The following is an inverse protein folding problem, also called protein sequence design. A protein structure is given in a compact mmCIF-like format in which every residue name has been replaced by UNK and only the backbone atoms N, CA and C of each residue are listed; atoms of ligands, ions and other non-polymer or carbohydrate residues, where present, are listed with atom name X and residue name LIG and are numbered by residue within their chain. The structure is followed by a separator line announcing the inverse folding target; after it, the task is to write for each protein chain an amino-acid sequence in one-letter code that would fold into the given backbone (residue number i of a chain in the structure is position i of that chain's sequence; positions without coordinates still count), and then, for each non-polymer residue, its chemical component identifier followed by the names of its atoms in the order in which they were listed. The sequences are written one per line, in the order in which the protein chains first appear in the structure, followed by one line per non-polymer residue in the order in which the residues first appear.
data_IF_754062878329
#
_entry.id   IF_754062878329
#
_cell.length_a   1.000
_cell.length_b   1.000
_cell.length_c   1.000
_cell.angle_alpha   90.00
_cell.angle_beta   90.00
_cell.angle_gamma   90.00
#
_symmetry.space_group_name_H-M   'P 1'
#
loop_
_entity.id
_entity.type
_entity.pdbx_description
1 polymer ?
#
# COMPACT_ATOMS: atom_id res chain seq x y z
N UNK A 1 -40.78 -42.51 43.58
CA UNK A 1 -39.97 -41.28 43.89
C UNK A 1 -39.11 -40.36 43.42
N UNK A 2 -39.78 -39.50 42.09
CA UNK A 2 -38.32 -39.30 40.81
C UNK A 2 -38.17 -38.24 40.95
N UNK A 3 -36.66 -37.39 41.76
CA UNK A 3 -36.43 -36.24 41.82
C UNK A 3 -35.93 -35.19 40.69
N UNK A 4 -37.14 -34.10 40.40
CA UNK A 4 -36.22 -33.02 39.34
C UNK A 4 -34.78 -32.73 39.70
N UNK A 5 -34.03 -32.76 39.28
CA UNK A 5 -32.70 -32.09 39.49
C UNK A 5 -31.91 -31.65 37.95
N UNK A 6 -32.55 -30.98 36.82
CA UNK A 6 -32.15 -30.38 35.68
C UNK A 6 -32.26 -29.24 35.19
N UNK A 7 -32.43 -28.22 35.70
CA UNK A 7 -33.12 -26.95 35.10
C UNK A 7 -32.09 -25.75 35.71
N UNK A 8 -31.01 -26.11 36.56
CA UNK A 8 -29.89 -25.03 36.82
C UNK A 8 -28.80 -24.77 35.96
N UNK A 9 -28.65 -25.98 35.89
CA UNK A 9 -26.98 -26.34 35.36
C UNK A 9 -26.61 -25.66 33.67
N UNK A 10 -27.82 -25.98 32.87
CA UNK A 10 -28.05 -25.60 31.39
C UNK A 10 -28.18 -23.87 31.15
N UNK A 11 -28.78 -22.94 32.21
CA UNK A 11 -28.83 -21.56 31.94
C UNK A 11 -27.58 -21.49 32.34
N UNK A 12 -26.09 -21.75 33.04
CA UNK A 12 -25.26 -21.00 33.52
C UNK A 12 -24.11 -21.53 31.78
N UNK A 13 -24.00 -22.54 31.37
CA UNK A 13 -23.19 -22.68 30.09
C UNK A 13 -23.72 -21.96 29.59
N UNK A 14 -24.92 -21.50 29.29
CA UNK A 14 -25.09 -20.82 27.39
C UNK A 14 -24.76 -19.23 28.08
N UNK A 15 -24.87 -18.71 29.26
CA UNK A 15 -24.30 -17.44 29.72
C UNK A 15 -22.50 -17.26 29.26
N UNK A 16 -21.40 -18.57 29.80
CA UNK A 16 -20.34 -18.04 29.57
C UNK A 16 -20.32 -18.51 28.00
N UNK A 17 -20.75 -19.32 27.97
CA UNK A 17 -20.70 -19.82 26.25
C UNK A 17 -20.95 -18.12 25.25
N UNK A 18 -21.96 -16.90 25.52
CA UNK A 18 -22.52 -15.96 25.22
C UNK A 18 -20.97 -14.89 25.17
N UNK A 19 -20.70 -14.96 26.91
CA UNK A 19 -19.65 -13.88 26.81
C UNK A 19 -18.30 -14.12 26.48
N UNK A 20 -18.05 -15.25 26.41
CA UNK A 20 -16.95 -16.03 25.14
C UNK A 20 -16.68 -15.60 24.34
N UNK A 21 -18.05 -15.67 23.73
CA UNK A 21 -18.04 -15.62 22.42
C UNK A 21 -18.40 -13.95 21.80
N UNK A 22 -18.83 -13.23 22.45
CA UNK A 22 -18.36 -11.98 22.78
C UNK A 22 -17.08 -11.21 22.86
N UNK A 23 -16.35 -11.97 24.19
CA UNK A 23 -14.90 -11.70 23.71
C UNK A 23 -14.06 -11.74 22.76
N UNK A 24 -14.43 -13.32 22.38
CA UNK A 24 -13.65 -13.85 20.89
C UNK A 24 -13.70 -12.83 19.60
N UNK A 25 -14.94 -12.43 19.90
CA UNK A 25 -15.27 -11.16 18.42
C UNK A 25 -14.87 -9.62 18.71
N UNK A 26 -14.99 -9.46 20.01
CA UNK A 26 -14.46 -7.95 20.35
C UNK A 26 -12.61 -8.29 20.21
N UNK A 27 -12.20 -9.30 20.77
CA UNK A 27 -10.65 -9.22 20.56
C UNK A 27 -10.39 -9.98 18.95
N UNK A 28 -10.96 -10.21 18.03
CA UNK A 28 -10.70 -10.35 16.57
C UNK A 28 -11.39 -8.89 15.98
N UNK A 29 -11.90 -7.93 16.23
CA UNK A 29 -11.91 -6.49 15.68
C UNK A 29 -11.01 -5.67 16.43
N UNK A 30 -10.13 -6.08 17.35
CA UNK A 30 -9.16 -5.24 18.33
C UNK A 30 -8.10 -5.40 17.77
N UNK A 31 -7.45 -6.55 16.82
CA UNK A 31 -6.29 -6.91 15.82
C UNK A 31 -6.46 -6.25 14.23
N UNK A 32 -6.77 -5.26 14.28
CA UNK A 32 -6.63 -4.45 13.20
C UNK A 32 -4.98 -3.95 13.43
N UNK A 33 -4.18 -4.85 13.87
CA UNK A 33 -2.51 -4.70 13.83
C UNK A 33 -2.64 -2.74 13.10
N UNK A 34 -2.17 -2.10 13.23
CA UNK A 34 -1.66 -1.07 12.45
C UNK A 34 -0.38 -1.93 11.26
N UNK A 35 -0.66 -2.13 10.18
CA UNK A 35 0.24 -2.79 9.18
C UNK A 35 0.82 -1.58 9.23
N UNK A 36 1.93 -1.20 9.45
CA UNK A 36 2.97 -0.15 9.12
C UNK A 36 2.51 -0.59 7.28
N UNK A 37 3.03 0.38 6.61
CA UNK A 37 2.87 0.51 4.85
C UNK A 37 3.80 -0.17 4.78
N UNK A 38 3.30 -1.32 3.88
CA UNK A 38 4.71 -2.26 3.52
C UNK A 38 5.49 -1.94 2.32
N UNK A 39 6.19 -1.56 2.49
CA UNK A 39 7.27 -0.95 1.43
C UNK A 39 8.21 -1.86 0.70
N UNK A 40 8.35 -2.23 -0.08
CA UNK A 40 9.15 -3.19 -0.99
C UNK A 40 10.20 -2.44 -1.75
N UNK A 41 11.09 -3.04 -2.57
CA UNK A 41 12.43 -2.40 -3.39
C UNK A 41 11.27 -3.08 -4.46
N UNK A 42 11.24 -1.81 -5.66
CA UNK A 42 10.75 -2.80 -6.61
C UNK A 42 11.74 -3.00 -7.83
N UNK A 43 12.04 -4.36 -8.22
CA UNK A 43 12.57 -4.89 -9.63
C UNK A 43 11.60 -5.01 -10.72
N UNK A 44 12.50 -5.43 -11.63
CA UNK A 44 11.83 -6.21 -12.91
C UNK A 44 11.30 -7.48 -12.30
N UNK A 45 11.81 -8.42 -11.66
CA UNK A 45 11.37 -9.92 -11.15
C UNK A 45 10.34 -9.74 -10.00
N UNK A 46 9.92 -8.93 -9.25
CA UNK A 46 8.88 -8.70 -8.49
C UNK A 46 7.94 -8.05 -8.75
N UNK A 47 8.12 -7.25 -9.63
CA UNK A 47 6.95 -6.46 -10.24
C UNK A 47 5.28 -7.10 -10.20
N UNK A 48 5.75 -8.23 -10.83
CA UNK A 48 4.21 -9.31 -10.78
C UNK A 48 3.63 -9.60 -9.61
N UNK A 49 4.40 -10.19 -8.06
CA UNK A 49 3.84 -10.45 -6.98
C UNK A 49 3.70 -8.71 -6.21
N UNK A 50 4.31 -7.94 -6.40
CA UNK A 50 4.39 -7.04 -5.47
C UNK A 50 3.16 -6.26 -5.89
N UNK A 51 3.49 -5.89 -7.30
CA UNK A 51 2.64 -4.74 -7.84
C UNK A 51 0.98 -5.40 -7.97
N UNK A 52 1.17 -6.42 -9.38
CA UNK A 52 0.01 -7.14 -10.05
C UNK A 52 -1.19 -7.66 -9.32
N UNK A 53 -0.42 -8.70 -8.65
CA UNK A 53 -1.04 -9.54 -7.43
C UNK A 53 -1.72 -8.98 -5.93
N UNK A 54 -1.67 -7.70 -6.12
CA UNK A 54 -1.15 -6.94 -4.51
C UNK A 54 -3.08 -6.99 -4.37
N UNK A 55 -3.63 -7.56 -3.21
CA UNK A 55 -5.35 -6.56 -3.00
C UNK A 55 -4.95 -5.46 -2.09
N UNK A 56 -3.86 -4.82 -1.96
CA UNK A 56 -4.46 -3.95 -1.88
C UNK A 56 -4.00 -2.56 -3.00
N UNK A 57 -4.55 -1.26 -3.17
CA UNK A 57 -3.94 -0.43 -4.07
C UNK A 57 -2.19 -0.45 -3.90
N UNK A 58 -1.64 -0.59 -4.75
CA UNK A 58 0.08 -0.17 -4.94
C UNK A 58 0.45 0.99 -5.35
N UNK A 59 1.16 2.16 -4.70
CA UNK A 59 1.59 3.02 -5.32
C UNK A 59 3.20 2.70 -5.40
N UNK A 60 3.56 2.85 -6.95
CA UNK A 60 4.64 2.97 -8.01
C UNK A 60 5.61 3.98 -7.60
N UNK A 61 6.55 3.81 -7.07
CA UNK A 61 7.75 5.09 -7.29
C UNK A 61 8.84 4.63 -8.25
N UNK A 62 8.94 5.15 -9.26
CA UNK A 62 9.67 5.00 -10.51
C UNK A 62 11.07 6.57 -10.19
N UNK A 63 12.13 6.10 -9.76
CA UNK A 63 13.36 7.22 -9.75
C UNK A 63 14.20 6.91 -10.96
N UNK A 64 14.70 7.82 -11.55
CA UNK A 64 16.03 7.84 -12.56
C UNK A 64 16.67 7.79 -11.54
N UNK A 65 18.60 6.76 -11.70
CA UNK A 65 19.45 6.73 -11.03
C UNK A 65 20.05 8.10 -11.67
N UNK A 66 19.77 8.84 -12.59
CA UNK A 66 20.46 10.31 -13.08
C UNK A 66 20.35 11.53 -11.50
N UNK A 67 18.97 11.09 -10.65
CA UNK A 67 18.60 12.06 -9.76
C UNK A 67 18.78 11.68 -8.57
N UNK A 68 19.54 10.11 -8.11
CA UNK A 68 20.12 9.72 -7.21
C UNK A 68 21.19 10.12 -7.09
N UNK A 69 21.94 10.99 -7.19
CA UNK A 69 23.06 11.44 -7.29
C UNK A 69 23.74 11.20 -6.06
N UNK A 70 23.19 11.31 -4.57
CA UNK A 70 23.89 11.32 -3.38
C UNK A 70 23.45 9.20 -2.98
N UNK A 71 22.89 8.75 -4.56
CA UNK A 71 22.77 6.78 -4.12
C UNK A 71 21.96 6.67 -3.14
N UNK A 72 22.02 5.94 -2.25
CA UNK A 72 20.77 5.17 -1.09
C UNK A 72 20.19 5.95 -0.26
N UNK A 73 20.95 7.12 0.44
CA UNK A 73 20.00 8.01 1.21
C UNK A 73 19.08 8.50 0.66
N UNK A 74 18.89 8.87 -0.68
CA UNK A 74 17.90 9.47 -1.63
C UNK A 74 16.75 8.93 -1.35
N UNK A 75 16.76 7.94 -1.89
CA UNK A 75 16.05 6.49 -1.79
C UNK A 75 15.33 6.14 -0.56
N UNK A 76 16.25 5.95 0.47
CA UNK A 76 15.86 5.38 1.47
C UNK A 76 14.55 6.78 2.24
N UNK A 77 14.93 7.88 2.02
CA UNK A 77 14.53 9.28 2.54
C UNK A 77 12.86 8.87 1.24
N UNK A 78 13.04 8.87 0.26
CA UNK A 78 11.80 8.81 -0.60
C UNK A 78 11.08 7.83 0.11
N UNK A 79 11.06 6.60 -0.07
CA UNK A 79 10.48 5.49 0.83
C UNK A 79 10.16 5.96 1.56
N UNK A 80 10.84 6.52 3.00
CA UNK A 80 9.74 6.94 3.70
C UNK A 80 8.95 7.93 4.32
N UNK A 81 9.43 9.21 2.82
CA UNK A 81 8.30 10.52 2.46
C UNK A 81 7.20 9.64 2.10
N UNK A 82 7.03 8.56 0.56
CA UNK A 82 6.36 7.97 0.47
C UNK A 82 5.28 6.88 1.56
N UNK A 83 6.09 6.54 2.23
CA UNK A 83 5.37 6.06 3.51
C UNK A 83 4.38 6.72 4.61
N UNK A 84 5.39 7.87 4.81
CA UNK A 84 4.23 9.22 5.01
C UNK A 84 3.20 9.59 5.17
N UNK A 85 3.41 9.35 3.86
CA UNK A 85 2.11 10.42 2.98
C UNK A 85 1.33 9.87 2.60
N UNK A 86 1.32 8.19 1.85
CA UNK A 86 0.65 7.00 1.95
C UNK A 86 -0.08 6.46 3.05
N UNK A 87 0.74 6.12 3.73
CA UNK A 87 0.14 5.67 5.04
C UNK A 87 -0.18 4.08 4.84
N UNK A 88 -0.66 3.69 5.95
CA UNK A 88 -1.12 1.84 5.88
C UNK A 88 -2.32 1.44 4.51
N UNK A 89 -2.82 2.42 3.66
CA UNK A 89 -4.07 2.05 3.01
C UNK A 89 -3.40 1.38 1.53
N UNK A 90 -2.47 1.98 1.28
CA UNK A 90 -1.37 1.62 -0.07
C UNK A 90 -0.29 0.83 0.69
N UNK A 91 0.15 -0.12 -0.33
CA UNK A 91 1.12 -0.71 -0.20
C UNK A 91 2.25 0.15 -1.54
N UNK A 92 3.48 0.31 -1.07
CA UNK A 92 4.59 1.13 -1.35
C UNK A 92 5.21 0.20 -1.67
N UNK A 93 5.93 0.31 -3.47
CA UNK A 93 7.08 -0.04 -4.09
C UNK A 93 7.81 1.29 -5.05
N UNK A 94 9.01 1.10 -4.28
CA UNK A 94 9.36 1.78 -4.83
C UNK A 94 11.11 1.19 -5.99
N UNK A 95 11.41 1.51 -7.04
CA UNK A 95 12.22 1.24 -7.66
C UNK A 95 12.96 2.18 -8.69
N UNK A 96 13.99 2.12 -9.08
CA UNK A 96 14.75 2.58 -10.49
C UNK A 96 14.35 2.48 -11.77
N UNK A 97 14.12 3.55 -12.73
CA UNK A 97 13.50 3.66 -13.58
C UNK A 97 14.08 2.41 -14.97
N UNK A 98 15.41 2.80 -14.43
CA UNK A 98 16.06 2.05 -15.61
C UNK A 98 15.66 0.78 -15.11
N UNK A 99 15.33 -0.07 -14.41
CA UNK A 99 14.70 -1.72 -14.01
C UNK A 99 13.62 -1.94 -14.47
N UNK A 100 13.20 -0.80 -14.60
CA UNK A 100 11.34 -0.58 -14.18
C UNK A 100 10.63 -0.32 -15.67
N UNK A 101 11.05 -0.08 -16.84
CA UNK A 101 11.05 0.17 -18.16
C UNK A 101 9.26 0.22 -17.91
N UNK A 102 8.94 -1.28 -18.36
CA UNK A 102 7.75 -1.08 -18.24
C UNK A 102 6.55 -0.56 -17.54
N UNK A 103 6.77 -0.09 -16.33
CA UNK A 103 6.28 0.01 -15.09
C UNK A 103 6.46 1.70 -15.53
N UNK A 104 7.34 1.89 -16.41
CA UNK A 104 7.76 3.35 -16.42
C UNK A 104 6.53 3.90 -17.61
N UNK A 105 6.89 2.92 -18.91
CA UNK A 105 5.79 3.07 -19.96
C UNK A 105 4.35 3.63 -19.60
N UNK A 106 3.97 3.10 -18.56
CA UNK A 106 2.50 3.10 -18.25
C UNK A 106 2.59 4.39 -17.91
N UNK A 107 3.35 5.29 -17.19
CA UNK A 107 3.17 7.17 -17.06
C UNK A 107 3.23 7.61 -18.34
N UNK A 108 2.41 8.43 -18.43
CA UNK A 108 2.30 9.36 -19.43
C UNK A 108 3.06 11.10 -18.69
N UNK A 109 4.59 10.63 -19.23
CA UNK A 109 5.08 11.67 -18.89
C UNK A 109 6.13 12.09 -19.65
N UNK A 110 6.79 13.25 -20.31
CA UNK A 110 7.72 13.88 -20.95
C UNK A 110 8.96 12.68 -21.22
N UNK A 111 8.79 12.23 -22.24
CA UNK A 111 9.89 11.55 -22.31
C UNK A 111 11.40 12.39 -23.06
N UNK A 112 12.04 13.18 -21.72
CA UNK A 112 13.15 13.59 -21.99
C UNK A 112 14.54 12.89 -21.52
N UNK A 113 15.33 13.33 -21.88
CA UNK A 113 16.64 12.57 -21.11
C UNK A 113 17.46 13.39 -20.19
N UNK A 114 17.65 13.70 -18.41
CA UNK A 114 17.50 12.14 -18.30
C UNK A 114 16.06 12.05 -17.79
N UNK A 115 15.47 11.14 -17.55
CA UNK A 115 14.15 10.58 -17.76
C UNK A 115 13.02 10.58 -16.37
N UNK A 116 12.34 11.70 -16.25
CA UNK A 116 11.78 12.34 -15.13
C UNK A 116 11.06 10.99 -14.26
N UNK A 117 11.24 11.19 -12.92
CA UNK A 117 10.94 10.27 -11.79
C UNK A 117 9.44 10.05 -11.50
N UNK A 118 8.83 9.17 -11.61
CA UNK A 118 7.41 8.57 -11.66
C UNK A 118 6.63 8.62 -10.49
N UNK A 119 5.42 8.74 -10.42
CA UNK A 119 4.71 8.09 -9.59
C UNK A 119 3.14 7.50 -9.88
N UNK A 120 2.73 6.25 -9.71
CA UNK A 120 1.72 5.73 -10.48
C UNK A 120 1.16 4.98 -9.62
N UNK A 121 -0.14 4.67 -9.48
CA UNK A 121 -0.89 3.71 -8.48
C UNK A 121 -1.70 2.76 -9.48
N UNK A 122 -1.21 1.22 -8.99
CA UNK A 122 -1.70 -0.04 -9.50
C UNK A 122 -3.00 -0.19 -8.53
N UNK A 123 -4.21 -0.70 -8.93
CA UNK A 123 -5.37 -1.35 -8.12
C UNK A 123 -5.85 -3.15 -9.10
N UNK A 124 -6.22 -3.68 -8.69
CA UNK A 124 -6.16 -5.03 -9.10
C UNK A 124 -5.27 -5.65 -10.36
N UNK A 125 -4.24 -5.42 -10.31
CA UNK A 125 -3.42 -5.63 -11.17
C UNK A 125 -2.85 -4.78 -12.47
N UNK A 126 -3.83 -3.86 -12.50
CA UNK A 126 -4.19 -2.27 -13.46
C UNK A 126 -3.62 -1.35 -13.34
N UNK A 127 -2.86 -0.47 -13.73
CA UNK A 127 -2.47 1.08 -13.77
C UNK A 127 -3.73 1.74 -13.76
N UNK A 128 -4.36 1.99 -12.44
CA UNK A 128 -5.79 2.93 -11.80
C UNK A 128 -5.22 4.07 -11.80
N UNK A 129 -3.92 5.07 -11.70
CA UNK A 129 -3.79 6.29 -11.84
C UNK A 129 -2.10 7.28 -11.70
N UNK A 130 -2.09 8.18 -12.01
CA UNK A 130 -1.17 8.91 -11.65
C UNK A 130 -0.31 9.46 -13.47
N UNK A 131 -1.43 9.47 -13.90
CA UNK A 131 -1.29 9.75 -15.63
C UNK A 131 -0.22 11.53 -15.11
N UNK A 132 0.95 11.50 -15.52
CA UNK A 132 1.84 12.97 -15.36
C UNK A 132 2.07 13.33 -13.88
N UNK A 133 1.90 12.33 -13.03
CA UNK A 133 2.47 12.55 -12.21
C UNK A 133 3.92 12.44 -11.90
N UNK A 134 4.68 13.20 -11.92
CA UNK A 134 6.17 13.19 -12.41
C UNK A 134 6.78 14.27 -11.42
N UNK A 135 8.53 13.88 -11.18
CA UNK A 135 9.20 14.63 -10.41
C UNK A 135 10.75 14.33 -11.14
N UNK A 136 11.59 15.21 -10.74
CA UNK A 136 12.89 15.27 -11.56
C UNK A 136 13.38 15.13 -10.13
N UNK A 137 13.43 16.11 -9.18
CA UNK A 137 14.58 15.75 -7.79
C UNK A 137 13.81 14.79 -6.95
N UNK A 138 13.73 13.72 -6.20
CA UNK A 138 13.38 13.13 -5.27
C UNK A 138 12.92 14.15 -4.00
N UNK A 139 14.04 14.70 -3.77
CA UNK A 139 13.26 15.56 -2.74
C UNK A 139 11.89 16.70 -2.82
N UNK A 140 11.90 17.05 -4.01
CA UNK A 140 10.42 17.02 -4.68
C UNK A 140 9.23 16.44 -5.06
N UNK A 141 9.35 15.50 -4.32
CA UNK A 141 8.37 14.53 -4.90
C UNK A 141 6.85 14.57 -4.63
N UNK A 142 6.42 15.40 -3.11
CA UNK A 142 5.36 15.31 -2.68
C UNK A 142 4.11 15.66 -3.68
N UNK A 143 4.62 16.90 -4.66
CA UNK A 143 3.62 16.85 -5.68
C UNK A 143 2.83 16.09 -6.43
N UNK A 144 4.10 15.33 -6.99
CA UNK A 144 3.73 14.02 -7.81
C UNK A 144 2.78 12.83 -6.97
N UNK A 145 3.32 13.14 -5.69
CA UNK A 145 2.30 12.21 -4.59
C UNK A 145 0.97 12.63 -4.59
N UNK A 146 0.80 13.75 -4.40
CA UNK A 146 -0.66 14.72 -4.86
C UNK A 146 -1.43 14.60 -5.57
N UNK A 147 -0.94 14.69 -6.88
CA UNK A 147 -1.52 14.24 -8.07
C UNK A 147 -2.18 13.10 -8.13
N UNK A 148 -0.93 12.19 -7.89
CA UNK A 148 -1.24 10.38 -8.26
C UNK A 148 -2.81 10.12 -7.16
N UNK A 149 -2.41 10.78 -5.92
CA UNK A 149 -3.39 9.89 -4.76
C UNK A 149 -4.77 10.99 -5.14
N UNK A 150 -4.92 12.14 -5.79
CA UNK A 150 -6.38 12.89 -6.24
C UNK A 150 -6.96 12.43 -7.15
N UNK A 151 -6.06 11.93 -8.09
CA UNK A 151 -6.26 11.19 -9.80
C UNK A 151 -6.94 9.66 -9.09
N UNK A 152 -5.90 8.87 -8.24
CA UNK A 152 -7.24 7.63 -7.59
C UNK A 152 -8.29 7.85 -6.72
N UNK A 153 -8.36 8.40 -6.31
CA UNK A 153 -9.21 8.79 -5.05
C UNK A 153 -10.69 9.60 -5.95
N UNK A 154 -10.43 10.35 -6.73
CA UNK A 154 -11.61 10.90 -7.79
C UNK A 154 -12.14 10.15 -8.66
N UNK A 155 -11.09 9.37 -9.09
CA UNK A 155 -11.89 8.39 -10.08
C UNK A 155 -12.49 6.65 -9.49
N UNK A 156 -12.14 6.60 -7.74
CA UNK A 156 -13.19 6.05 -7.28
C UNK A 156 -14.41 6.04 -6.95
N UNK A 157 -14.53 7.87 -6.84
CA UNK A 157 -15.97 8.20 -6.56
C UNK A 157 -17.19 8.26 -7.64
#
# INVERSE_FOLDING_TARGET
MTVKITKGIASIGKRLVSVFLVLVVSLMLLTSGAVAATITTLNQQNFETEVQQSDKPVVVVLVSNYFLQDGQANLEQLKSKAENFFGSNYKIAVGAIEENGYAYSQTIVPRLFPPPSTVSIYKNGNFAAGRGAFFMNPNDSTKAFEYAKSDFESSAS
#
